data_IF_424291845564
#
_entry.id   IF_424291845564
#
_cell.length_a   1.000
_cell.length_b   1.000
_cell.length_c   1.000
_cell.angle_alpha   90.00
_cell.angle_beta   90.00
_cell.angle_gamma   90.00
#
_symmetry.space_group_name_H-M   'P 1'
#
loop_
_entity.id
_entity.type
_entity.pdbx_description
1 polymer ?
#
# COMPACT_ATOMS: atom_id res chain seq x y z
N UNK A 1 6.36 -31.40 49.78
CA UNK A 1 5.72 -29.88 49.93
C UNK A 1 6.46 -29.00 48.49
N UNK A 2 5.75 -28.10 47.87
CA UNK A 2 5.90 -27.34 46.73
C UNK A 2 6.63 -27.79 45.82
N UNK A 3 6.56 -28.36 44.30
CA UNK A 3 6.16 -28.41 43.54
C UNK A 3 6.05 -26.97 42.87
N UNK A 4 6.86 -26.42 42.20
CA UNK A 4 7.23 -25.31 41.08
C UNK A 4 7.90 -25.80 39.94
N UNK A 5 7.02 -26.84 38.65
CA UNK A 5 7.48 -27.02 37.82
C UNK A 5 7.69 -25.65 36.40
N UNK A 6 8.72 -24.77 36.71
CA UNK A 6 8.57 -23.78 35.72
C UNK A 6 8.03 -24.36 34.17
N UNK A 7 7.28 -24.72 33.39
CA UNK A 7 6.66 -24.90 32.84
C UNK A 7 6.49 -23.38 32.00
N UNK A 8 7.51 -23.26 31.22
CA UNK A 8 7.27 -21.81 30.39
C UNK A 8 7.65 -22.52 28.85
N UNK A 9 6.61 -23.25 28.72
CA UNK A 9 6.05 -23.60 27.40
C UNK A 9 6.22 -22.24 26.77
N UNK A 10 7.99 -21.32 25.60
CA UNK A 10 7.71 -20.45 24.99
C UNK A 10 6.95 -21.28 23.37
N UNK A 11 6.14 -21.39 23.84
CA UNK A 11 5.06 -22.31 22.57
C UNK A 11 4.93 -20.74 21.48
N UNK A 12 5.28 -21.18 20.75
CA UNK A 12 4.01 -20.89 19.74
C UNK A 12 3.03 -19.58 19.65
N UNK A 13 3.74 -18.58 19.96
CA UNK A 13 2.39 -17.12 19.85
C UNK A 13 3.32 -16.29 18.80
N UNK A 14 3.36 -17.18 17.58
CA UNK A 14 3.55 -16.25 16.40
C UNK A 14 1.91 -16.81 15.44
N UNK A 15 1.04 -16.83 16.29
CA UNK A 15 -0.29 -17.06 16.00
C UNK A 15 -0.81 -15.81 15.26
N UNK A 16 -1.61 -16.28 13.86
CA UNK A 16 -2.19 -15.14 13.17
C UNK A 16 -1.78 -13.63 12.52
N UNK A 17 -0.79 -13.72 11.35
CA UNK A 17 -0.76 -13.10 10.51
C UNK A 17 -2.34 -13.82 9.78
N UNK A 18 -3.39 -13.13 10.40
CA UNK A 18 -4.67 -13.52 9.04
C UNK A 18 -5.12 -12.73 8.68
N UNK A 19 -4.43 -12.43 7.08
CA UNK A 19 -4.25 -11.58 6.09
C UNK A 19 -3.18 -12.26 4.70
N UNK A 20 -4.17 -13.23 4.00
CA UNK A 20 -2.54 -13.15 2.57
C UNK A 20 -2.38 -11.76 2.55
N UNK A 21 -1.07 -11.84 2.16
CA UNK A 21 0.31 -11.45 2.06
C UNK A 21 -0.31 -10.79 0.82
N UNK A 22 -1.05 -9.48 0.26
CA UNK A 22 -1.41 -9.03 -0.65
C UNK A 22 -0.03 -9.01 -1.75
N UNK A 23 -0.11 -9.81 -2.99
CA UNK A 23 0.65 -9.67 -4.11
C UNK A 23 1.59 -8.16 -4.01
N UNK A 24 2.56 -7.90 -4.77
CA UNK A 24 3.21 -6.87 -5.32
C UNK A 24 2.64 -6.18 -5.78
N UNK A 25 1.89 -7.00 -7.24
CA UNK A 25 1.21 -6.36 -8.05
C UNK A 25 -0.40 -5.36 -7.27
N UNK A 26 -0.44 -6.45 -6.42
CA UNK A 26 -2.34 -5.99 -5.48
C UNK A 26 -1.67 -4.57 -4.80
N UNK A 27 -0.72 -4.60 -4.12
CA UNK A 27 -0.41 -3.68 -3.27
C UNK A 27 -0.11 -2.43 -4.31
N UNK A 28 0.86 -2.68 -5.17
CA UNK A 28 0.67 -1.62 -5.97
C UNK A 28 -0.37 -0.90 -6.40
N UNK A 29 -1.23 -1.88 -6.89
CA UNK A 29 -2.73 -1.03 -7.37
C UNK A 29 -3.38 -0.43 -6.30
N UNK A 30 -3.42 -1.02 -5.17
CA UNK A 30 -3.91 -0.22 -3.91
C UNK A 30 -3.24 1.15 -3.42
N UNK A 31 -2.22 0.80 -3.84
CA UNK A 31 -1.15 2.50 -3.13
C UNK A 31 -1.66 3.57 -4.19
N UNK A 32 -1.95 3.17 -5.57
CA UNK A 32 -2.05 3.71 -6.48
C UNK A 32 -3.49 4.25 -6.59
N UNK A 33 -4.39 3.49 -6.23
CA UNK A 33 -5.90 4.11 -6.08
C UNK A 33 -5.96 4.99 -4.87
N UNK A 34 -5.46 4.52 -3.87
CA UNK A 34 -5.33 5.27 -2.36
C UNK A 34 -4.77 6.80 -2.54
N UNK A 35 -3.56 6.96 -3.46
CA UNK A 35 -3.06 8.06 -4.13
C UNK A 35 -3.64 9.08 -4.44
N UNK A 36 -4.71 8.69 -5.66
CA UNK A 36 -5.31 9.34 -7.04
C UNK A 36 -6.32 9.83 -5.87
N UNK A 37 -7.36 8.73 -5.13
CA UNK A 37 -8.51 9.39 -4.15
C UNK A 37 -8.27 10.34 -3.17
N UNK A 38 -6.96 10.35 -2.79
CA UNK A 38 -6.37 11.48 -2.06
C UNK A 38 -5.84 12.55 -2.58
N UNK A 39 -5.67 12.91 -4.07
CA UNK A 39 -5.24 13.85 -4.63
C UNK A 39 -6.75 14.31 -5.35
N UNK A 40 -7.73 13.41 -5.55
CA UNK A 40 -8.97 13.86 -5.44
C UNK A 40 -9.95 14.67 -4.50
N UNK A 41 -9.83 14.36 -3.52
CA UNK A 41 -10.10 14.77 -2.44
C UNK A 41 -9.82 15.88 -1.99
N UNK A 42 -8.30 16.00 -1.88
CA UNK A 42 -7.68 17.54 -1.78
C UNK A 42 -7.02 18.40 -3.53
N UNK A 43 -7.55 18.80 -4.14
CA UNK A 43 -7.50 19.35 -5.61
C UNK A 43 -6.70 20.18 -4.95
N UNK A 44 -6.10 20.87 -4.35
CA UNK A 44 -4.70 22.19 -4.24
C UNK A 44 -3.66 21.11 -4.46
N UNK A 45 -3.47 20.09 -4.06
CA UNK A 45 -2.12 19.12 -4.37
C UNK A 45 -2.13 18.95 -5.69
N UNK A 46 -2.87 19.24 -6.60
CA UNK A 46 -2.83 19.10 -8.16
C UNK A 46 -1.84 19.85 -8.24
N UNK A 47 -1.62 21.07 -7.96
CA UNK A 47 -0.78 22.43 -8.02
C UNK A 47 0.40 22.35 -7.13
N UNK A 48 0.91 21.07 -6.01
CA UNK A 48 1.69 21.42 -5.25
C UNK A 48 2.34 20.33 -5.49
N UNK A 49 3.75 20.44 -6.69
CA UNK A 49 4.37 19.11 -6.65
C UNK A 49 4.92 18.30 -5.62
N UNK A 50 5.64 19.20 -4.43
CA UNK A 50 6.44 19.08 -3.69
C UNK A 50 5.54 18.26 -2.72
N UNK A 51 4.27 18.76 -2.40
CA UNK A 51 3.00 17.58 -1.70
C UNK A 51 2.66 16.64 -2.00
N UNK A 52 2.81 16.72 -3.52
CA UNK A 52 2.29 15.35 -3.91
C UNK A 52 3.16 14.45 -4.43
N UNK A 53 4.63 14.78 -4.09
CA UNK A 53 5.91 14.07 -4.29
C UNK A 53 5.58 13.12 -2.55
N UNK A 54 5.64 13.87 -1.63
CA UNK A 54 5.65 13.91 -0.12
C UNK A 54 4.66 12.80 0.17
N UNK A 55 3.32 13.20 -0.02
CA UNK A 55 2.21 12.29 -0.30
C UNK A 55 2.45 10.77 -0.98
N UNK A 56 2.45 10.95 -2.31
CA UNK A 56 2.89 9.30 -3.13
C UNK A 56 3.68 8.32 -1.98
N UNK A 57 4.79 9.16 -1.59
CA UNK A 57 5.73 8.46 -0.69
C UNK A 57 5.40 7.94 0.59
N UNK A 58 4.43 8.76 1.30
CA UNK A 58 3.93 8.39 2.21
C UNK A 58 2.72 6.82 2.14
N UNK A 59 2.10 7.16 1.11
CA UNK A 59 0.88 6.33 0.33
C UNK A 59 1.68 5.28 0.04
N UNK A 60 2.98 5.05 -0.59
CA UNK A 60 3.36 4.01 -1.14
C UNK A 60 4.38 3.00 0.45
N UNK A 61 4.52 3.51 0.82
CA UNK A 61 5.28 3.27 2.21
C UNK A 61 4.40 2.72 3.16
N UNK A 62 2.86 2.74 3.47
CA UNK A 62 2.71 2.57 3.89
C UNK A 62 1.54 1.23 3.66
N UNK A 63 1.67 0.85 2.38
CA UNK A 63 1.55 -0.89 1.58
C UNK A 63 2.55 -1.32 1.39
N UNK A 64 3.95 -0.86 2.30
CA UNK A 64 4.95 -1.65 2.48
C UNK A 64 6.25 -1.58 1.35
N UNK A 65 5.97 -0.81 0.67
CA UNK A 65 8.06 -0.36 -0.65
C UNK A 65 8.35 0.64 0.37
N UNK A 66 9.73 0.34 -0.20
CA UNK A 66 10.86 0.52 0.26
C UNK A 66 10.84 1.99 -0.61
N UNK A 67 10.23 3.43 0.22
CA UNK A 67 10.62 4.52 -0.54
C UNK A 67 12.00 5.72 -0.73
N UNK A 68 12.95 4.70 -0.02
CA UNK A 68 14.27 5.05 0.25
C UNK A 68 15.00 4.51 -0.87
N UNK A 69 14.50 3.55 -1.63
CA UNK A 69 15.14 2.54 -2.82
C UNK A 69 14.65 3.10 -3.72
N UNK A 70 15.63 4.02 -4.35
CA UNK A 70 15.32 4.87 -5.82
C UNK A 70 15.12 3.58 -6.58
N UNK A 71 16.12 3.01 -6.61
CA UNK A 71 16.19 1.39 -7.60
C UNK A 71 15.05 0.51 -7.39
N UNK A 72 14.79 -0.01 -6.26
CA UNK A 72 13.52 -0.40 -6.73
C UNK A 72 12.32 0.30 -6.78
N UNK A 73 11.98 1.28 -6.16
CA UNK A 73 10.91 2.36 -6.81
C UNK A 73 10.78 2.11 -8.15
N UNK A 74 11.95 2.75 -8.92
CA UNK A 74 11.90 2.57 -10.49
C UNK A 74 11.43 1.42 -10.88
N UNK A 75 12.26 0.15 -10.50
CA UNK A 75 12.08 -1.42 -11.09
C UNK A 75 10.55 -1.57 -10.76
N UNK A 76 9.77 -1.00 -9.99
CA UNK A 76 8.41 -1.29 -9.71
C UNK A 76 7.56 -0.69 -10.48
N UNK A 77 8.04 1.21 -10.78
CA UNK A 77 7.05 1.89 -11.67
C UNK A 77 7.14 1.30 -13.54
N UNK A 78 8.53 0.63 -13.53
CA UNK A 78 9.11 0.35 -14.90
C UNK A 78 8.11 -1.02 -14.96
N UNK A 79 8.12 -2.16 -14.43
CA UNK A 79 7.42 -3.46 -14.05
C UNK A 79 5.58 -2.78 -14.38
N UNK A 80 4.64 -1.78 -13.65
CA UNK A 80 3.36 -2.00 -13.91
C UNK A 80 3.16 -0.50 -14.59
N UNK A 81 3.69 0.67 -15.17
CA UNK A 81 3.14 1.97 -15.49
C UNK A 81 2.38 1.37 -16.90
N UNK A 82 3.08 0.65 -17.59
CA UNK A 82 2.06 0.64 -18.80
C UNK A 82 1.45 -1.20 -19.07
N UNK A 83 1.66 -1.69 -17.59
CA UNK A 83 0.48 -2.95 -17.56
C UNK A 83 -0.83 -3.22 -17.40
N UNK A 84 -1.75 -3.38 -18.86
CA UNK A 84 -2.98 -3.16 -18.89
C UNK A 84 -4.08 -3.62 -17.77
N UNK A 85 -3.73 -4.74 -17.04
CA UNK A 85 -4.24 -5.13 -15.96
C UNK A 85 -4.46 -4.41 -14.91
N UNK A 86 -3.15 -3.71 -14.39
CA UNK A 86 -2.75 -2.51 -13.18
C UNK A 86 -3.41 -1.28 -13.75
N UNK A 87 -3.54 -0.96 -14.85
CA UNK A 87 -4.12 0.37 -15.22
C UNK A 87 -5.39 -0.07 -15.72
N UNK A 88 -5.86 -0.92 -15.68
CA UNK A 88 -7.82 -0.76 -15.45
C UNK A 88 -7.76 -1.21 -13.94
N UNK A 89 -7.42 -1.87 -13.10
CA UNK A 89 -7.72 -2.45 -12.00
C UNK A 89 -7.44 -0.88 -11.17
N UNK A 90 -6.54 0.06 -11.41
CA UNK A 90 -6.44 1.51 -11.25
C UNK A 90 -7.47 2.68 -11.37
N UNK A 91 -7.91 2.50 -12.97
CA UNK A 91 -9.12 3.32 -13.29
C UNK A 91 -10.46 2.77 -12.97
N UNK A 92 -10.45 1.40 -12.45
CA UNK A 92 -11.63 1.16 -11.58
C UNK A 92 -11.71 1.53 -10.22
N UNK A 93 -10.88 1.55 -9.27
CA UNK A 93 -10.84 1.13 -8.08
C UNK A 93 -10.48 3.08 -8.09
N UNK A 94 -10.38 3.76 -8.45
CA UNK A 94 -10.09 5.54 -9.02
C UNK A 94 -11.75 5.72 -9.29
N UNK A 95 -12.18 5.22 -10.22
CA UNK A 95 -13.96 5.31 -10.50
C UNK A 95 -14.68 4.71 -8.78
N UNK A 96 -14.87 4.45 -7.96
CA UNK A 96 -14.59 4.02 -7.12
C UNK A 96 -15.12 4.94 -5.43
N UNK A 97 -13.72 5.60 -6.11
CA UNK A 97 -13.76 6.98 -4.93
C UNK A 97 -14.43 8.18 -5.27
N UNK A 98 -14.19 8.23 -6.89
CA UNK A 98 -15.74 9.22 -7.62
C UNK A 98 -17.09 8.88 -7.11
N UNK A 99 -17.13 7.59 -7.54
CA UNK A 99 -18.87 7.47 -7.45
C UNK A 99 -19.58 7.02 -6.36
N UNK A 100 -18.98 7.48 -5.07
CA UNK A 100 -19.28 7.92 -3.77
C UNK A 100 -19.94 9.51 -3.60
N UNK A 101 -19.68 10.53 -4.78
CA UNK A 101 -19.71 11.71 -5.14
C UNK A 101 -21.01 12.10 -5.80
N UNK A 102 -21.91 11.35 -6.71
CA UNK A 102 -22.75 11.56 -7.84
C UNK A 102 -24.35 11.47 -7.49
#
# INVERSE_FOLDING_TARGET
MKKIIIALVVGSLFLTSCGGEMSEKDRFVAASVDLACQIVENPEMQNDLEGALALSMDVFAEYGFDVNDEVAMQSLSDSYQFDEEVIEAVQQGVMDCFGSSF
#
